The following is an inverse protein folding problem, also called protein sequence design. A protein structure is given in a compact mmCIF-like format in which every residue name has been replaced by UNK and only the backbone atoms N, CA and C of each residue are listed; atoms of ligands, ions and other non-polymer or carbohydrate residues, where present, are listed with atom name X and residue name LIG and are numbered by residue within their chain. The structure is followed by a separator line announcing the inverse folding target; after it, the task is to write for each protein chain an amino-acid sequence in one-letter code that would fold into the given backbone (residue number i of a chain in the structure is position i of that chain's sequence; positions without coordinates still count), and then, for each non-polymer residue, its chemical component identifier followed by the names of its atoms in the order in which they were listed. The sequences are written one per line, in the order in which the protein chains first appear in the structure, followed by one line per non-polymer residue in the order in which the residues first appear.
data_IF_916103738071
#
_entry.id   IF_916103738071
#
_cell.length_a   1.000
_cell.length_b   1.000
_cell.length_c   1.000
_cell.angle_alpha   90.00
_cell.angle_beta   90.00
_cell.angle_gamma   90.00
#
_symmetry.space_group_name_H-M   'P 1'
#
loop_
_entity.id
_entity.type
_entity.pdbx_description
1 polymer ?
#
# COMPACT_ATOMS: atom_id res chain seq x y z
N UNK A 1 12.86 -5.41 -20.07
CA UNK A 1 12.89 -5.93 -18.99
C UNK A 1 13.43 -5.50 -17.81
N UNK A 2 14.90 -6.27 -18.07
CA UNK A 2 16.34 -5.18 -16.96
C UNK A 2 16.04 -3.52 -16.42
N UNK A 3 15.70 -3.19 -17.69
CA UNK A 3 15.60 -1.61 -17.49
C UNK A 3 14.59 -1.27 -16.98
N UNK A 4 13.47 -1.69 -16.96
CA UNK A 4 12.25 -1.45 -15.67
C UNK A 4 12.37 -1.78 -14.82
N UNK A 5 13.19 -2.95 -14.58
CA UNK A 5 13.56 -3.42 -13.23
C UNK A 5 14.30 -2.27 -12.27
N UNK A 6 15.62 -1.77 -13.03
CA UNK A 6 16.90 -0.68 -13.04
C UNK A 6 16.18 0.29 -12.65
N UNK A 7 15.09 0.75 -13.16
CA UNK A 7 14.03 1.93 -13.14
C UNK A 7 12.96 1.75 -12.02
N UNK A 8 12.99 1.02 -11.37
CA UNK A 8 11.66 0.60 -10.12
C UNK A 8 12.80 0.93 -8.87
N UNK A 9 13.79 0.14 -9.25
CA UNK A 9 15.01 0.72 -7.98
C UNK A 9 15.77 1.35 -7.86
N UNK A 10 15.83 2.60 -8.98
CA UNK A 10 15.79 4.18 -8.59
C UNK A 10 15.06 4.73 -8.20
N UNK A 11 13.50 5.05 -7.98
CA UNK A 11 12.26 5.43 -7.66
C UNK A 11 12.00 4.41 -6.04
N UNK A 12 12.25 3.51 -5.78
CA UNK A 12 12.68 2.76 -4.57
C UNK A 12 13.86 3.32 -3.92
N UNK A 13 14.75 3.13 -3.90
CA UNK A 13 16.25 4.23 -3.81
C UNK A 13 15.71 5.89 -3.31
N UNK A 14 15.03 6.36 -3.96
CA UNK A 14 14.98 8.05 -3.21
C UNK A 14 13.54 7.72 -2.64
N UNK A 15 12.68 7.15 -2.75
CA UNK A 15 11.95 6.95 -1.63
C UNK A 15 12.45 5.78 -0.36
N UNK A 16 13.37 5.41 -0.41
CA UNK A 16 14.25 5.06 0.74
C UNK A 16 15.30 6.17 1.85
N UNK A 17 16.04 7.06 0.62
CA UNK A 17 16.43 8.13 1.01
C UNK A 17 15.47 9.28 1.78
N UNK A 18 14.32 9.43 1.53
CA UNK A 18 12.95 10.07 1.99
C UNK A 18 12.81 9.21 3.48
N UNK A 19 12.62 8.02 3.30
CA UNK A 19 12.60 6.95 4.52
C UNK A 19 13.48 7.23 5.47
N UNK A 20 14.96 7.33 4.92
CA UNK A 20 16.19 7.46 5.98
C UNK A 20 15.79 8.83 6.88
N UNK A 21 15.51 9.68 5.74
CA UNK A 21 15.18 11.11 7.05
C UNK A 21 14.35 11.18 8.09
N UNK A 22 13.17 10.63 7.75
CA UNK A 22 12.24 9.96 8.92
C UNK A 22 11.67 8.85 8.79
N UNK A 23 13.09 8.05 9.92
CA UNK A 23 12.32 6.67 9.94
C UNK A 23 10.90 6.15 10.66
N UNK A 24 10.29 7.06 11.38
CA UNK A 24 9.37 7.15 11.80
C UNK A 24 7.69 6.78 11.50
N UNK A 25 8.27 6.95 9.55
CA UNK A 25 7.29 6.64 8.60
C UNK A 25 6.84 5.14 9.00
N UNK A 26 7.86 4.16 8.77
CA UNK A 26 7.98 2.82 9.39
C UNK A 26 7.29 1.96 10.15
N UNK A 27 7.12 3.44 11.57
CA UNK A 27 5.87 2.94 12.44
C UNK A 27 4.11 2.68 11.93
N UNK A 28 3.71 3.23 11.20
CA UNK A 28 2.44 3.27 10.23
C UNK A 28 2.15 2.10 10.23
N UNK A 29 2.97 1.39 9.05
CA UNK A 29 2.69 -0.11 9.06
C UNK A 29 3.16 -0.73 9.45
N UNK A 30 3.97 -0.34 10.73
CA UNK A 30 3.68 -1.58 12.20
C UNK A 30 3.08 -1.46 12.85
N UNK A 31 2.61 -0.29 12.86
CA UNK A 31 1.24 -0.47 14.02
C UNK A 31 -0.24 -0.73 13.52
N UNK A 32 -0.14 -0.59 11.72
CA UNK A 32 -1.27 -1.55 11.00
C UNK A 32 -0.66 -2.85 11.26
N UNK A 33 -0.30 -3.57 10.90
CA UNK A 33 -0.04 -5.17 11.43
C UNK A 33 -0.06 -5.37 12.40
N UNK A 34 0.29 -4.70 13.56
CA UNK A 34 0.34 -5.01 15.13
C UNK A 34 -1.50 -4.86 15.21
N UNK A 35 -2.00 -3.70 14.95
CA UNK A 35 -3.70 -3.36 15.33
C UNK A 35 -4.43 -4.91 14.33
N UNK A 36 -4.06 -5.45 13.26
CA UNK A 36 -4.69 -6.50 12.14
C UNK A 36 -4.36 -7.77 13.40
N UNK A 37 -2.98 -7.88 13.98
CA UNK A 37 -2.83 -8.95 15.17
C UNK A 37 -3.88 -9.02 16.20
N UNK A 38 -4.06 -7.82 16.87
CA UNK A 38 -4.48 -8.18 17.88
C UNK A 38 -6.31 -8.31 17.51
N UNK A 39 -6.72 -7.42 16.23
CA UNK A 39 -7.95 -7.66 15.39
C UNK A 39 -8.07 -9.50 15.69
N UNK A 40 -7.07 -10.33 14.82
CA UNK A 40 -6.92 -11.81 14.71
C UNK A 40 -7.41 -12.61 16.29
N UNK A 41 -6.30 -11.88 16.61
CA UNK A 41 -6.65 -12.66 18.12
C UNK A 41 -7.72 -12.61 18.92
N UNK A 42 -8.61 -11.14 18.88
CA UNK A 42 -9.80 -11.60 19.22
C UNK A 42 -10.58 -11.93 18.65
N UNK A 43 -11.06 -11.81 17.30
CA UNK A 43 -11.97 -12.96 16.17
C UNK A 43 -11.53 -14.13 16.80
N UNK A 44 -10.23 -14.92 17.14
CA UNK A 44 -10.27 -16.27 17.43
C UNK A 44 -10.57 -16.47 18.75
N UNK A 45 -10.26 -15.54 19.68
CA UNK A 45 -11.32 -15.42 21.17
C UNK A 45 -12.25 -15.67 21.40
N UNK A 46 -12.91 -14.70 20.29
CA UNK A 46 -14.37 -14.10 20.48
C UNK A 46 -15.25 -15.47 19.41
N UNK A 47 -14.64 -16.63 18.85
CA UNK A 47 -14.64 -17.67 18.13
C UNK A 47 -15.49 -18.12 17.28
N UNK A 48 -15.57 -16.25 15.97
CA UNK A 48 -16.01 -16.21 14.79
C UNK A 48 -15.84 -16.96 14.25
N UNK A 49 -14.76 -17.46 13.72
CA UNK A 49 -14.99 -18.63 12.91
C UNK A 49 -15.65 -20.35 13.09
N UNK A 50 -15.90 -20.52 14.50
CA UNK A 50 -16.51 -21.59 14.88
C UNK A 50 -17.89 -21.26 14.81
N UNK A 51 -18.44 -20.08 15.36
CA UNK A 51 -19.85 -19.75 15.34
C UNK A 51 -20.51 -19.93 14.35
N UNK A 52 -19.76 -19.29 12.57
CA UNK A 52 -20.13 -18.83 11.45
C UNK A 52 -21.16 -17.49 11.91
N UNK A 53 -21.03 -16.76 12.61
CA UNK A 53 -21.51 -15.68 12.86
C UNK A 53 -21.38 -14.86 11.69
N UNK A 54 -21.91 -14.20 10.31
CA UNK A 54 -21.96 -14.06 9.47
C UNK A 54 -21.00 -12.58 9.67
N UNK A 55 -22.39 -11.52 10.40
CA UNK A 55 -22.12 -10.86 11.06
C UNK A 55 -20.91 -10.05 11.59
N UNK A 56 -20.60 -11.10 12.65
CA UNK A 56 -19.07 -10.63 13.58
C UNK A 56 -18.06 -10.86 12.28
N UNK A 57 -18.04 -11.44 11.28
CA UNK A 57 -16.99 -12.02 10.55
C UNK A 57 -17.06 -10.65 9.60
N UNK A 58 -18.23 -10.09 8.62
CA UNK A 58 -17.95 -8.88 8.24
C UNK A 58 -18.17 -7.72 9.21
N UNK A 59 -18.13 -7.49 10.16
CA UNK A 59 -17.41 -6.58 10.79
C UNK A 59 -16.05 -6.70 11.04
N UNK A 60 -15.38 -7.68 11.50
CA UNK A 60 -13.94 -7.89 11.47
C UNK A 60 -13.52 -7.39 9.87
N UNK A 61 -13.87 -7.90 9.03
CA UNK A 61 -13.41 -7.66 7.59
C UNK A 61 -13.73 -5.76 7.78
N UNK A 62 -14.29 -5.29 7.62
CA UNK A 62 -14.82 -3.89 8.07
C UNK A 62 -13.56 -3.35 8.75
N UNK A 63 -13.11 -3.97 10.01
CA UNK A 63 -12.07 -3.28 11.12
C UNK A 63 -10.75 -3.46 10.40
N UNK A 64 -10.58 -4.94 9.82
CA UNK A 64 -9.59 -4.64 9.21
C UNK A 64 -9.20 -3.84 7.66
N UNK A 65 -9.93 -3.26 7.28
CA UNK A 65 -9.56 -2.33 6.12
C UNK A 65 -9.99 -1.14 6.53
N UNK A 66 -10.61 -1.01 7.85
CA UNK A 66 -10.69 0.39 8.41
C UNK A 66 -9.34 0.61 9.15
N UNK A 67 -8.57 -0.39 10.13
CA UNK A 67 -7.47 -0.67 10.11
C UNK A 67 -5.86 -0.34 9.02
N UNK A 68 -6.09 -1.42 7.90
CA UNK A 68 -5.15 -0.90 7.12
C UNK A 68 -5.15 0.69 6.42
N UNK A 69 -6.36 0.65 5.97
CA UNK A 69 -6.48 2.18 5.17
C UNK A 69 -6.79 3.85 6.21
N UNK A 70 -6.42 3.65 7.13
CA UNK A 70 -6.29 4.55 8.56
C UNK A 70 -4.76 5.01 8.99
N UNK A 71 -4.24 3.96 9.18
CA UNK A 71 -2.41 3.65 9.30
C UNK A 71 -1.99 4.28 7.73
N UNK A 72 -2.56 3.91 6.32
CA UNK A 72 -1.85 4.19 5.44
C UNK A 72 -2.25 5.30 5.29
N UNK A 73 -3.69 6.32 5.46
CA UNK A 73 -3.83 7.68 4.98
C UNK A 73 -3.10 8.74 5.67
N UNK A 74 -2.38 8.13 7.32
CA UNK A 74 -1.46 8.68 8.14
C UNK A 74 0.19 8.81 7.71
N UNK A 75 0.59 7.47 7.14
CA UNK A 75 1.63 7.27 6.22
C UNK A 75 2.06 8.28 5.20
N UNK A 76 1.05 8.35 4.24
CA UNK A 76 0.75 8.91 3.05
C UNK A 76 0.52 10.85 3.66
N UNK A 77 0.00 11.02 4.48
CA UNK A 77 -0.03 12.36 5.37
C UNK A 77 1.33 12.58 5.58
N UNK A 78 1.84 12.02 6.77
CA UNK A 78 3.27 12.49 6.93
C UNK A 78 4.11 12.36 5.61
N UNK A 79 4.32 11.40 4.64
CA UNK A 79 4.99 11.17 3.47
C UNK A 79 5.16 13.10 3.05
N UNK A 80 3.89 13.42 2.81
CA UNK A 80 3.38 14.55 1.59
C UNK A 80 3.91 15.87 2.66
N UNK A 81 4.07 15.98 3.96
CA UNK A 81 4.83 16.55 4.95
C UNK A 81 6.10 16.58 3.92
N UNK A 82 6.83 16.00 4.76
CA UNK A 82 8.22 15.86 4.51
C UNK A 82 8.67 16.14 2.58
N UNK A 83 7.93 15.84 1.87
CA UNK A 83 7.97 16.02 0.22
C UNK A 83 8.13 17.09 0.46
N UNK A 84 6.73 17.98 0.85
CA UNK A 84 6.67 19.52 1.04
C UNK A 84 7.81 20.51 1.42
N UNK A 85 8.82 19.94 1.96
CA UNK A 85 10.34 20.14 3.33
C UNK A 85 9.58 20.47 4.56
N UNK A 86 8.44 19.76 5.07
CA UNK A 86 8.23 19.95 6.26
C UNK A 86 9.46 18.60 7.10
N UNK A 87 8.52 18.90 8.81
CA UNK A 87 9.06 17.80 9.30
C UNK A 87 8.46 16.71 10.16
N UNK A 88 7.86 15.93 9.54
CA UNK A 88 6.51 15.03 10.00
C UNK A 88 7.10 14.26 11.33
N UNK A 89 6.59 13.44 11.70
CA UNK A 89 6.35 12.81 12.94
C UNK A 89 5.09 12.04 12.83
N UNK A 90 5.24 10.70 13.77
CA UNK A 90 3.90 9.80 13.85
C UNK A 90 2.74 10.45 14.57
N UNK A 91 2.64 11.11 15.21
CA UNK A 91 1.72 12.41 15.97
C UNK A 91 0.97 13.45 14.36
N UNK A 92 1.93 13.74 13.95
CA UNK A 92 1.35 14.54 13.17
C UNK A 92 0.84 14.00 11.82
N UNK A 93 0.96 12.77 11.77
CA UNK A 93 0.52 12.02 10.56
C UNK A 93 -0.72 11.23 10.96
N UNK A 94 -0.68 10.84 12.25
CA UNK A 94 -2.06 10.33 13.12
C UNK A 94 -2.85 11.37 13.16
N UNK A 95 -2.17 12.85 13.52
CA UNK A 95 -3.53 13.45 13.49
C UNK A 95 -4.13 14.05 12.70
N UNK A 96 -3.49 14.07 11.52
CA UNK A 96 -4.19 14.35 10.00
C UNK A 96 -4.88 13.60 9.61
N UNK A 97 -4.81 12.24 9.72
CA UNK A 97 -6.12 11.10 9.15
C UNK A 97 -6.72 11.07 10.30
N UNK A 98 -6.85 11.19 11.38
CA UNK A 98 -8.04 11.31 12.29
C UNK A 98 -9.00 12.56 11.59
N UNK A 99 -8.14 13.91 11.11
CA UNK A 99 -8.85 15.11 10.85
C UNK A 99 -10.01 14.34 9.53
N UNK A 100 -9.70 13.56 8.76
CA UNK A 100 -10.52 12.81 7.58
C UNK A 100 -10.96 11.25 8.09
N UNK A 101 -11.20 11.14 9.25
CA UNK A 101 -11.36 9.67 9.53
C UNK A 101 -12.71 9.39 9.05
N UNK A 102 -13.74 9.87 8.75
CA UNK A 102 -14.98 9.86 8.26
C UNK A 102 -14.83 9.28 6.64
N UNK A 103 -14.42 10.11 6.18
CA UNK A 103 -13.62 9.65 4.85
C UNK A 103 -12.92 8.68 4.75
N UNK A 104 -11.96 8.25 5.24
CA UNK A 104 -11.00 7.27 5.33
C UNK A 104 -12.19 6.03 6.23
N UNK A 105 -13.17 6.10 7.01
CA UNK A 105 -14.11 5.25 7.32
C UNK A 105 -14.72 4.78 6.12
N UNK A 106 -15.54 5.75 5.00
CA UNK A 106 -16.52 5.46 4.21
C UNK A 106 -15.24 4.76 2.78
N UNK A 107 -14.84 4.87 3.18
CA UNK A 107 -13.07 4.80 2.08
C UNK A 107 -12.87 2.67 2.34
N UNK A 108 -13.19 3.00 3.54
CA UNK A 108 -12.41 1.19 4.26
C UNK A 108 -14.13 0.65 3.72
N UNK A 109 -15.12 0.88 4.01
CA UNK A 109 -16.79 0.36 3.58
C UNK A 109 -16.36 0.19 2.24
N UNK A 110 -16.18 0.87 1.17
CA UNK A 110 -16.00 0.59 -0.25
C UNK A 110 -15.03 -0.38 -0.55
N UNK A 111 -13.92 0.07 -0.26
CA UNK A 111 -12.65 -0.92 -0.22
C UNK A 111 -13.08 -2.49 0.79
N UNK A 112 -13.63 -2.58 1.21
CA UNK A 112 -13.82 -4.20 1.99
C UNK A 112 -15.41 -5.01 1.55
N UNK A 113 -16.31 -3.71 0.36
CA UNK A 113 -17.56 -4.80 -0.33
C UNK A 113 -16.98 -4.82 -1.62
N UNK A 114 -16.23 -3.84 -2.18
CA UNK A 114 -15.46 -4.38 -3.20
C UNK A 114 -14.13 -5.74 -3.57
N UNK A 115 -13.24 -5.13 -2.44
CA UNK A 115 -12.59 -6.26 -2.31
C UNK A 115 -13.07 -7.79 -1.98
N UNK A 116 -14.29 -7.66 -0.91
CA UNK A 116 -15.31 -8.78 -0.77
C UNK A 116 -15.83 -9.28 -2.37
N UNK A 117 -16.29 -8.77 -2.86
CA UNK A 117 -16.85 -8.44 -4.05
C UNK A 117 -15.75 -9.76 -5.35
N UNK A 118 -14.83 -8.74 -5.46
CA UNK A 118 -13.99 -9.85 -6.40
C UNK A 118 -13.39 -11.15 -5.67
N UNK A 119 -13.04 -11.10 -4.84
CA UNK A 119 -12.57 -12.58 -3.98
C UNK A 119 -13.74 -13.51 -4.02
N UNK A 120 -15.40 -13.62 -3.90
CA UNK A 120 -16.03 -13.82 -4.13
C UNK A 120 -16.47 -14.37 -5.53
N UNK A 121 -16.40 -13.29 -6.38
CA UNK A 121 -15.97 -14.08 -7.80
C UNK A 121 -15.20 -14.78 -8.45
N UNK A 122 -14.01 -14.52 -7.92
CA UNK A 122 -12.67 -15.29 -8.34
C UNK A 122 -13.27 -16.72 -7.94
N UNK A 123 -13.53 -17.35 -6.35
CA UNK A 123 -14.08 -18.37 -5.99
C UNK A 123 -15.05 -19.15 -6.28
N UNK A 124 -16.18 -18.73 -7.29
CA UNK A 124 -16.71 -19.04 -7.95
C UNK A 124 -16.64 -19.52 -9.69
N UNK A 125 -15.38 -19.57 -9.92
CA UNK A 125 -14.69 -20.50 -11.08
C UNK A 125 -13.89 -20.50 -10.89
N UNK A 126 -13.33 -22.24 -11.54
CA UNK A 126 -11.68 -22.59 -11.60
C UNK A 126 -11.60 -22.77 -13.45
N UNK A 127 -12.39 -21.82 -14.04
CA UNK A 127 -11.97 -21.41 -15.39
C UNK A 127 -10.99 -20.62 -15.12
N UNK A 128 -9.51 -20.76 -16.21
CA UNK A 128 -8.30 -19.87 -15.93
C UNK A 128 -9.17 -18.39 -16.76
N UNK A 129 -9.40 -18.16 -18.22
CA UNK A 129 -9.82 -17.27 -18.84
C UNK A 129 -10.90 -15.92 -17.68
N UNK A 130 -11.58 -16.95 -16.82
CA UNK A 130 -12.24 -16.23 -16.28
C UNK A 130 -12.03 -15.52 -15.12
N UNK A 131 -11.07 -15.97 -14.42
CA UNK A 131 -10.29 -15.80 -13.54
C UNK A 131 -9.44 -14.56 -14.52
N UNK A 132 -8.75 -14.88 -15.12
CA UNK A 132 -8.21 -13.37 -15.82
C UNK A 132 -8.53 -12.26 -15.88
N UNK A 133 -9.94 -12.53 -16.27
CA UNK A 133 -10.73 -11.24 -16.71
C UNK A 133 -11.32 -10.67 -15.18
N UNK A 134 -11.62 -11.32 -14.60
CA UNK A 134 -11.42 -10.90 -12.94
C UNK A 134 -10.36 -9.95 -12.67
N UNK A 135 -8.94 -10.69 -12.58
CA UNK A 135 -8.05 -10.46 -12.47
C UNK A 135 -7.50 -8.58 -13.25
N UNK A 136 -7.90 -8.61 -14.55
CA UNK A 136 -8.09 -7.51 -15.24
C UNK A 136 -8.97 -6.58 -14.52
N UNK A 137 -10.46 -6.65 -14.20
CA UNK A 137 -11.38 -5.76 -13.71
C UNK A 137 -10.72 -5.12 -12.26
N UNK A 138 -9.83 -5.92 -11.49
CA UNK A 138 -9.33 -5.50 -10.20
C UNK A 138 -8.31 -5.02 -10.35
N UNK A 139 -7.16 -4.91 -11.63
CA UNK A 139 -6.22 -4.29 -11.61
C UNK A 139 -6.75 -2.98 -12.35
N UNK A 140 -7.57 -2.62 -13.11
CA UNK A 140 -8.14 -1.55 -13.29
C UNK A 140 -9.02 -0.71 -12.21
N UNK A 141 -9.47 -1.12 -11.33
CA UNK A 141 -9.90 -0.59 -10.06
C UNK A 141 -9.12 0.27 -9.20
N UNK A 142 -7.93 -1.13 -8.84
CA UNK A 142 -6.86 -0.84 -8.04
C UNK A 142 -5.73 0.35 -8.84
N UNK A 143 -5.65 0.16 -10.03
CA UNK A 143 -4.76 1.80 -11.16
C UNK A 143 -6.02 3.15 -10.75
N UNK A 144 -7.27 2.82 -11.24
CA UNK A 144 -7.75 3.71 -10.65
C UNK A 144 -7.92 4.54 -9.25
N UNK A 145 -8.10 3.74 -8.28
CA UNK A 145 -8.18 4.20 -6.97
C UNK A 145 -6.62 4.37 -6.46
N UNK A 146 -5.47 4.34 -7.20
CA UNK A 146 -4.40 4.25 -6.73
C UNK A 146 -3.92 5.73 -5.97
N UNK A 147 -4.16 7.23 -6.37
CA UNK A 147 -4.52 8.09 -5.37
C UNK A 147 -5.49 8.76 -4.09
N UNK A 148 -6.51 7.96 -4.16
CA UNK A 148 -7.76 7.99 -3.49
C UNK A 148 -7.51 8.73 -2.40
N UNK A 149 -6.06 7.77 -1.39
CA UNK A 149 -5.89 8.21 0.00
C UNK A 149 -5.24 9.38 -0.40
N UNK A 150 -4.36 9.74 -0.95
CA UNK A 150 -3.65 11.06 -1.53
C UNK A 150 -4.48 12.41 -1.66
N UNK A 151 -5.37 12.07 -2.72
CA UNK A 151 -6.58 12.60 -2.83
C UNK A 151 -7.56 13.22 -1.43
N UNK A 152 -7.92 12.08 -0.80
CA UNK A 152 -8.54 12.47 0.25
C UNK A 152 -8.08 13.24 1.67
N UNK A 153 -6.59 13.28 2.11
CA UNK A 153 -6.19 13.84 2.85
C UNK A 153 -5.82 14.77 2.24
N UNK A 154 -4.84 15.61 1.35
CA UNK A 154 -4.74 16.81 0.45
C UNK A 154 -5.73 17.58 0.36
N UNK A 155 -6.97 17.01 -0.93
CA UNK A 155 -8.06 17.90 -1.26
C UNK A 155 -9.27 17.95 -0.27
N UNK A 156 -9.63 17.02 0.87
CA UNK A 156 -10.29 16.54 2.10
C UNK A 156 -11.21 16.26 1.05
N UNK A 157 -11.22 15.59 -0.52
CA UNK A 157 -12.36 15.19 -0.75
C UNK A 157 -13.13 14.05 -0.27
N UNK A 158 -14.24 13.65 -0.52
CA UNK A 158 -15.09 12.17 -0.26
C UNK A 158 -14.67 11.10 -1.36
N UNK A 159 -14.88 9.69 -0.82
CA UNK A 159 -13.73 8.54 -1.46
C UNK A 159 -14.71 8.59 -2.56
N UNK A 160 -16.14 8.85 -3.06
CA UNK A 160 -16.63 8.90 -4.54
C UNK A 160 -15.74 10.03 -5.16
N UNK A 161 -15.85 11.21 -4.95
CA UNK A 161 -15.15 12.29 -5.65
C UNK A 161 -13.51 12.05 -5.79
N UNK A 162 -12.98 11.20 -4.77
CA UNK A 162 -11.59 10.86 -4.59
C UNK A 162 -11.34 9.98 -5.82
N UNK A 163 -12.11 9.05 -6.09
CA UNK A 163 -11.90 8.14 -6.75
C UNK A 163 -11.93 9.00 -8.13
N UNK A 164 -12.74 9.59 -8.82
CA UNK A 164 -13.30 10.25 -10.10
C UNK A 164 -11.62 11.29 -10.09
N UNK A 165 -11.07 11.79 -9.14
CA UNK A 165 -10.56 12.56 -8.81
C UNK A 165 -8.94 11.60 -9.24
N UNK A 166 -8.89 10.89 -8.24
CA UNK A 166 -7.93 9.66 -8.98
C UNK A 166 -7.49 9.49 -9.89
N UNK A 167 -8.58 8.98 -10.77
CA UNK A 167 -8.81 8.47 -12.64
C UNK A 167 -8.19 9.65 -13.13
N UNK A 168 -8.55 10.71 -12.98
CA UNK A 168 -8.56 12.25 -13.70
C UNK A 168 -6.84 12.21 -13.85
N UNK A 169 -6.20 12.02 -12.54
CA UNK A 169 -4.80 12.64 -12.65
C UNK A 169 -4.16 11.66 -13.42
N UNK A 170 -4.67 10.37 -12.91
CA UNK A 170 -3.52 9.36 -14.00
C UNK A 170 -3.72 9.65 -15.33
N UNK A 171 -4.76 9.66 -15.75
CA UNK A 171 -5.38 9.96 -17.08
C UNK A 171 -4.76 10.76 -17.58
N UNK A 172 -4.56 12.04 -16.96
CA UNK A 172 -4.09 13.18 -17.46
C UNK A 172 -2.44 13.36 -17.09
N UNK A 173 -1.79 12.86 -16.31
CA UNK A 173 -0.71 12.35 -16.37
C UNK A 173 0.48 11.45 -17.20
N UNK A 174 -0.22 10.44 -16.76
CA UNK A 174 0.21 9.23 -17.66
C UNK A 174 -0.55 8.58 -18.81
N UNK A 175 -1.76 8.92 -19.02
CA UNK A 175 -2.57 8.06 -19.43
C UNK A 175 -2.06 7.61 -20.77
N UNK A 176 -1.20 7.91 -21.71
CA UNK A 176 -0.10 8.12 -22.91
C UNK A 176 0.93 6.85 -22.25
N UNK A 177 1.30 6.57 -21.60
CA UNK A 177 2.36 5.85 -21.46
C UNK A 177 2.20 4.45 -20.19
N UNK A 178 0.73 4.43 -19.77
CA UNK A 178 0.36 3.03 -19.41
C UNK A 178 0.82 2.10 -19.57
N UNK A 179 1.96 1.58 -19.51
CA UNK A 179 2.52 -0.20 -19.78
C UNK A 179 2.80 -1.14 -18.28
N UNK A 180 2.01 -1.22 -17.27
CA UNK A 180 2.09 -2.33 -16.46
C UNK A 180 3.96 -1.88 -16.07
N UNK A 181 3.80 -1.44 -14.71
CA UNK A 181 5.33 -1.15 -13.79
C UNK A 181 4.90 -2.40 -12.25
N UNK A 182 4.81 -3.65 -12.41
CA UNK A 182 4.50 -4.50 -11.47
C UNK A 182 5.80 -4.61 -10.48
N UNK A 183 6.88 -3.71 -10.65
CA UNK A 183 7.84 -3.48 -9.99
C UNK A 183 8.05 -3.50 -8.52
N UNK A 184 7.02 -3.42 -7.60
CA UNK A 184 7.22 -3.51 -6.35
C UNK A 184 6.67 -4.75 -5.71
N UNK A 185 5.83 -5.81 -6.70
CA UNK A 185 5.80 -7.26 -6.20
C UNK A 185 7.41 -7.84 -6.32
N UNK A 186 8.07 -7.39 -6.97
CA UNK A 186 9.55 -7.75 -7.26
C UNK A 186 10.08 -7.67 -5.95
N UNK A 187 10.36 -6.57 -5.09
CA UNK A 187 10.61 -6.21 -4.23
C UNK A 187 10.02 -6.58 -3.03
N UNK A 188 8.94 -6.79 -2.99
CA UNK A 188 8.55 -7.12 -1.92
C UNK A 188 8.59 -9.31 -1.95
N UNK A 189 9.07 -9.66 -2.98
CA UNK A 189 9.54 -10.82 -3.12
C UNK A 189 10.60 -11.18 -2.85
N UNK A 190 11.89 -10.33 -3.11
CA UNK A 190 13.44 -10.03 -2.88
C UNK A 190 14.01 -10.34 -1.43
N UNK A 191 12.54 -9.29 -0.79
CA UNK A 191 12.64 -8.70 0.44
C UNK A 191 12.18 -10.13 1.72
N UNK A 192 11.10 -10.39 1.16
CA UNK A 192 10.87 -11.93 1.92
C UNK A 192 11.86 -13.21 1.59
N UNK A 193 12.34 -13.04 0.43
CA UNK A 193 13.44 -14.31 0.18
C UNK A 193 14.55 -14.23 1.05
N UNK A 194 15.32 -12.90 1.05
CA UNK A 194 16.33 -12.57 1.89
C UNK A 194 16.13 -12.59 3.27
N UNK A 195 15.16 -12.57 3.89
CA UNK A 195 14.33 -12.56 5.10
C UNK A 195 14.01 -14.06 5.62
N UNK A 196 13.74 -14.80 4.47
CA UNK A 196 13.68 -16.21 5.08
C UNK A 196 14.52 -16.96 5.47
N UNK A 197 16.07 -16.71 4.72
CA UNK A 197 17.13 -17.57 4.80
C UNK A 197 17.78 -17.69 6.17
N UNK A 198 18.07 -16.24 6.97
CA UNK A 198 18.36 -16.56 8.44
C UNK A 198 17.39 -16.98 8.99
N UNK A 199 16.05 -17.30 8.81
CA UNK A 199 14.67 -17.66 9.59
C UNK A 199 14.79 -19.72 9.95
N UNK A 200 15.15 -19.32 8.61
CA UNK A 200 15.25 -21.11 7.93
C UNK A 200 16.67 -21.43 8.54
N UNK A 201 17.55 -20.86 8.89
CA UNK A 201 19.22 -21.09 9.52
C UNK A 201 18.58 -21.66 11.14
N UNK A 202 18.52 -20.34 11.61
CA UNK A 202 17.61 -20.58 13.32
C UNK A 202 17.02 -21.77 13.22
N UNK A 203 15.46 -21.82 12.61
CA UNK A 203 14.80 -23.13 12.82
C UNK A 203 15.53 -24.13 12.55
N UNK A 204 16.56 -24.49 11.74
CA UNK A 204 17.33 -25.70 12.12
C UNK A 204 17.84 -25.99 13.21
N UNK A 205 18.43 -24.94 13.74
CA UNK A 205 19.50 -25.04 15.31
C UNK A 205 18.27 -24.97 16.30
N UNK A 206 16.80 -24.39 16.59
CA UNK A 206 15.96 -24.25 17.28
C UNK A 206 14.78 -23.58 16.97
N UNK A 207 13.78 -24.69 16.53
CA UNK A 207 12.53 -24.08 15.94
C UNK A 207 11.60 -22.96 16.06
N UNK A 208 11.59 -23.34 17.64
CA UNK A 208 10.93 -21.94 18.50
C UNK A 208 11.32 -20.48 17.96
N UNK A 209 12.91 -20.47 17.86
CA UNK A 209 13.71 -18.71 17.87
C UNK A 209 13.59 -18.98 16.64
N UNK A 210 13.23 -19.98 15.56
CA UNK A 210 13.44 -19.60 13.94
C UNK A 210 11.92 -19.08 13.50
N UNK A 211 10.90 -19.53 14.20
CA UNK A 211 9.56 -18.94 14.15
C UNK A 211 9.27 -17.91 14.14
N UNK A 212 9.61 -17.58 15.36
CA UNK A 212 9.77 -15.48 15.86
C UNK A 212 10.71 -15.11 15.27
N UNK A 213 11.65 -15.55 14.92
CA UNK A 213 12.93 -14.76 14.13
C UNK A 213 12.12 -14.31 12.91
N UNK A 214 12.07 -15.27 11.99
CA UNK A 214 10.72 -15.53 10.82
C UNK A 214 9.76 -14.19 10.90
N UNK A 215 9.01 -14.64 11.47
CA UNK A 215 8.06 -13.57 12.16
C UNK A 215 8.25 -11.87 11.60
N UNK A 216 9.14 -11.72 12.85
CA UNK A 216 9.52 -10.37 12.80
C UNK A 216 10.36 -9.87 11.93
N UNK A 217 11.43 -10.49 11.14
CA UNK A 217 12.02 -10.28 10.05
C UNK A 217 11.24 -10.01 8.38
N UNK A 218 10.47 -11.10 8.55
CA UNK A 218 9.43 -10.83 7.27
C UNK A 218 8.62 -9.75 7.62
N UNK A 219 8.28 -9.43 8.83
CA UNK A 219 6.91 -8.18 9.45
C UNK A 219 7.64 -7.07 9.08
N UNK A 220 9.10 -7.03 9.29
CA UNK A 220 9.75 -5.44 9.34
C UNK A 220 10.00 -5.65 7.95
N UNK A 221 10.59 -6.51 7.31
CA UNK A 221 10.59 -6.20 5.92
C UNK A 221 9.26 -5.83 5.19
N UNK A 222 7.79 -6.20 5.32
CA UNK A 222 7.08 -6.08 4.44
C UNK A 222 6.36 -4.09 5.31
N UNK A 223 6.69 -4.41 6.38
CA UNK A 223 6.52 -3.10 6.56
C UNK A 223 7.29 -1.71 5.97
N UNK A 224 8.70 -2.05 5.47
CA UNK A 224 9.41 -1.12 5.02
C UNK A 224 8.93 -1.47 3.85
N UNK A 225 8.70 -2.24 2.68
CA UNK A 225 8.35 -1.72 1.60
C UNK A 225 6.78 -1.23 1.68
N UNK A 226 6.12 -1.02 2.44
CA UNK A 226 4.79 -0.58 2.51
C UNK A 226 5.30 0.70 2.82
N UNK A 227 6.06 1.28 3.73
CA UNK A 227 6.45 2.68 3.77
C UNK A 227 7.14 3.29 2.88
N UNK A 228 8.04 2.75 1.96
CA UNK A 228 8.50 2.68 0.60
C UNK A 228 7.28 3.45 -0.71
N UNK A 229 6.61 2.26 -0.55
CA UNK A 229 5.43 2.47 -1.49
C UNK A 229 4.33 3.73 -1.05
N UNK A 230 4.00 3.86 0.44
CA UNK A 230 2.96 5.05 0.80
C UNK A 230 3.89 6.26 0.35
N UNK A 231 5.36 6.26 0.39
CA UNK A 231 5.88 7.35 0.21
C UNK A 231 6.07 7.69 -1.58
N UNK A 232 6.68 6.45 -2.16
CA UNK A 232 6.39 6.94 -3.76
C UNK A 232 5.04 7.20 -4.14
N UNK A 233 3.90 6.66 -3.51
CA UNK A 233 2.59 7.17 -3.61
C UNK A 233 2.31 8.67 -3.84
N UNK A 234 3.07 9.07 -2.55
CA UNK A 234 2.82 10.51 -1.68
C UNK A 234 3.66 11.88 -3.25
N UNK A 235 4.66 11.21 -3.59
CA UNK A 235 5.50 11.55 -4.47
C UNK A 235 4.77 12.25 -6.02
N UNK A 236 4.49 10.90 -6.18
CA UNK A 236 3.79 10.50 -7.73
C UNK A 236 2.50 11.58 -7.80
N UNK A 237 2.13 11.92 -6.43
CA UNK A 237 0.56 12.38 -6.27
C UNK A 237 1.14 14.01 -6.01
N UNK A 238 2.21 14.38 -5.30
CA UNK A 238 2.59 15.62 -5.35
C UNK A 238 3.28 15.98 -6.88
N UNK A 239 3.78 15.38 -7.64
CA UNK A 239 4.15 15.34 -9.17
C UNK A 239 3.31 15.59 -10.18
N UNK A 240 2.18 15.05 -9.89
CA UNK A 240 1.37 15.27 -10.63
C UNK A 240 -0.01 16.02 -11.08
N UNK A 241 -0.49 16.90 -9.48
CA UNK A 241 -0.46 17.93 -9.04
C UNK A 241 0.19 19.31 -8.92
N UNK A 242 1.10 19.06 -9.88
CA UNK A 242 2.09 20.62 -10.27
C UNK A 242 3.36 21.17 -9.38
N UNK A 243 2.95 20.25 -7.93
CA UNK A 243 4.24 20.11 -6.45
C UNK A 243 5.42 19.40 -7.35
N UNK A 244 6.47 19.97 -6.48
CA UNK A 244 7.83 19.49 -6.39
C UNK A 244 8.68 18.37 -5.75
N UNK A 245 7.91 17.19 -5.03
CA UNK A 245 8.70 16.69 -4.23
C UNK A 245 10.26 16.38 -3.77
N UNK A 246 10.41 16.70 -2.49
CA UNK A 246 11.74 17.01 -2.18
C UNK A 246 12.07 15.61 -2.37
N UNK A 247 13.48 15.41 -2.84
CA UNK A 247 14.18 13.98 -2.54
C UNK A 247 13.69 13.10 -4.09
N UNK A 248 13.04 13.98 -4.67
CA UNK A 248 12.69 13.09 -5.85
C UNK A 248 13.13 13.89 -7.24
N UNK A 249 14.12 13.24 -8.62
CA UNK A 249 14.08 13.45 -9.54
C UNK A 249 12.79 13.67 -10.50
N UNK A 250 12.22 15.10 -10.88
CA UNK A 250 11.30 15.15 -11.87
C UNK A 250 11.00 14.51 -13.20
N UNK A 251 12.12 13.70 -13.70
CA UNK A 251 12.51 13.26 -15.12
C UNK A 251 12.06 11.64 -14.29
N UNK A 252 12.90 11.41 -13.48
CA UNK A 252 12.45 9.73 -13.20
C UNK A 252 10.47 9.57 -12.65
N UNK A 253 10.18 10.55 -12.25
CA UNK A 253 8.36 10.71 -11.89
C UNK A 253 7.78 10.54 -13.21
N UNK A 254 7.94 11.28 -13.87
CA UNK A 254 7.57 12.11 -15.60
C UNK A 254 7.49 10.43 -16.23
N UNK A 255 8.42 9.57 -15.99
CA UNK A 255 8.79 8.41 -16.44
C UNK A 255 8.48 7.18 -15.93
N UNK A 256 8.08 7.19 -14.99
CA UNK A 256 7.42 6.21 -14.38
C UNK A 256 6.49 5.20 -14.31
N UNK A 257 5.91 5.51 -15.24
CA UNK A 257 5.39 5.01 -15.66
C UNK A 257 5.72 4.59 -17.27
N UNK A 258 7.02 4.80 -17.78
CA UNK A 258 7.38 4.99 -19.08
C UNK A 258 7.97 3.28 -19.71
N UNK A 259 7.44 2.75 -20.49
CA UNK A 259 8.12 1.43 -20.76
C UNK A 259 9.53 1.89 -21.92
N UNK A 260 10.54 1.26 -21.79
CA UNK A 260 11.80 1.69 -22.13
C UNK A 260 12.53 2.17 -23.79
N UNK A 261 11.04 1.27 -24.05
CA UNK A 261 11.74 1.27 -26.00
C UNK A 261 11.51 2.42 -26.44
N UNK A 262 11.44 3.71 -25.55
CA UNK A 262 11.37 5.01 -26.56
C UNK A 262 12.90 5.75 -26.30
N UNK A 263 13.66 5.40 -25.91
CA UNK A 263 15.33 5.41 -26.51
C UNK A 263 15.89 4.75 -27.48
N UNK A 264 15.32 4.44 -28.34
CA UNK A 264 16.03 4.10 -29.63
C UNK A 264 15.75 5.09 -30.90
#
# INVERSE_FOLDING_TARGET
MFATIGHTFELMKMSWNVLMKDRELILFPVLSGLGLLILGFAGLAAGVAETGNLIAFLVMILLAYFITTFFNAALVSAALERLRGGDPNVMSGLSHATKHIHHIFLWSVISAIVGTLFRVLRSQTDYFFVQLIYRMIEGVWEFMTFFVIPVMVSENEGPISSIKRSASIIRQTWGRQITASFGFFIVYLLAIVVDVIPAILLFLIYPPTGVIVGVLLVGLAIATVQALEGIFKAALYDFAVGEQPEGFDLRTLQTAYRPDYARA
#
